data_IF_082428511107
#
_entry.id   IF_082428511107
#
_cell.length_a   1.000
_cell.length_b   1.000
_cell.length_c   1.000
_cell.angle_alpha   90.00
_cell.angle_beta   90.00
_cell.angle_gamma   90.00
#
_symmetry.space_group_name_H-M   'P 1'
#
loop_
_entity.id
_entity.type
_entity.pdbx_description
1 polymer ?
#
# COMPACT_ATOMS: atom_id res chain seq x y z
N UNK A 1 2.35 -14.88 17.98
CA UNK A 1 3.23 -13.92 16.69
C UNK A 1 2.66 -14.23 15.25
N UNK A 2 2.42 -15.04 14.83
CA UNK A 2 0.83 -15.62 13.79
C UNK A 2 -0.32 -14.24 13.81
N UNK A 3 -0.98 -14.46 14.55
CA UNK A 3 -1.68 -14.15 14.61
C UNK A 3 -2.00 -12.08 14.21
N UNK A 4 -0.55 -11.67 15.09
CA UNK A 4 -0.06 -10.66 15.01
C UNK A 4 0.51 -9.87 13.61
N UNK A 5 1.07 -10.96 13.10
CA UNK A 5 1.90 -10.49 11.64
C UNK A 5 0.66 -10.77 10.67
N UNK A 6 -1.07 -11.50 10.81
CA UNK A 6 -1.73 -11.79 10.47
C UNK A 6 -2.49 -10.35 10.34
N UNK A 7 -2.52 -9.77 11.15
CA UNK A 7 -3.76 -8.27 11.70
C UNK A 7 -3.36 -6.73 10.50
N UNK A 8 -1.56 -7.36 11.10
CA UNK A 8 -0.83 -6.19 10.16
C UNK A 8 -0.46 -6.82 8.74
N UNK A 9 -1.64 -7.24 8.31
CA UNK A 9 -0.94 -7.82 6.55
C UNK A 9 -0.44 -8.74 5.63
N UNK A 10 0.20 -9.50 6.96
CA UNK A 10 0.24 -11.04 6.23
C UNK A 10 -0.66 -11.59 5.07
N UNK A 11 -0.31 -12.03 3.99
CA UNK A 11 -1.44 -12.40 2.56
C UNK A 11 -1.03 -13.50 2.65
N UNK A 12 0.20 -14.32 3.12
CA UNK A 12 0.80 -15.68 2.95
C UNK A 12 0.03 -16.52 4.38
N UNK A 13 -0.59 -17.77 3.47
CA UNK A 13 -1.59 -18.85 4.21
C UNK A 13 -0.75 -19.94 4.53
N UNK A 14 0.67 -19.97 3.83
CA UNK A 14 1.89 -20.54 4.03
C UNK A 14 2.81 -20.41 5.53
N UNK A 15 2.30 -18.51 5.74
CA UNK A 15 3.01 -18.65 6.56
C UNK A 15 2.51 -18.78 7.87
N UNK A 16 1.24 -18.57 7.82
CA UNK A 16 0.21 -18.61 8.89
C UNK A 16 0.19 -20.93 9.16
N UNK A 17 0.58 -21.22 8.56
CA UNK A 17 0.32 -22.85 8.88
C UNK A 17 -0.37 -23.28 7.92
N UNK A 18 -1.08 -22.91 7.09
CA UNK A 18 -2.40 -22.88 6.82
C UNK A 18 -2.38 -23.16 5.05
N UNK A 19 -3.24 -23.92 4.37
CA UNK A 19 -3.04 -24.04 3.40
C UNK A 19 -3.79 -22.77 2.04
N UNK A 20 -4.91 -22.46 2.57
CA UNK A 20 -5.75 -21.10 2.25
C UNK A 20 -5.72 -20.44 3.71
N UNK A 21 -6.01 -19.18 3.26
CA UNK A 21 -5.89 -18.06 4.26
C UNK A 21 -7.35 -18.11 4.86
N UNK A 22 -8.74 -18.87 4.29
CA UNK A 22 -9.98 -19.26 5.37
C UNK A 22 -9.52 -20.33 6.30
N UNK A 23 -8.45 -21.20 6.03
CA UNK A 23 -8.61 -22.07 7.05
C UNK A 23 -7.77 -21.83 8.60
N UNK A 24 -7.92 -20.79 9.27
CA UNK A 24 -7.68 -20.19 10.12
C UNK A 24 -8.71 -19.89 11.12
N UNK A 25 -9.97 -19.70 10.30
CA UNK A 25 -11.53 -20.19 10.61
C UNK A 25 -11.56 -21.32 11.12
N UNK A 26 -11.90 -21.21 12.72
CA UNK A 26 -12.23 -22.39 13.32
C UNK A 26 -13.18 -23.35 12.68
N UNK A 27 -13.13 -24.81 12.70
CA UNK A 27 -13.92 -25.22 11.50
C UNK A 27 -14.80 -26.16 12.45
N UNK A 28 -14.78 -25.99 14.00
CA UNK A 28 -16.18 -26.66 14.61
C UNK A 28 -14.48 -28.06 15.10
N UNK A 29 -15.46 -28.25 16.17
CA UNK A 29 -15.25 -29.48 16.80
C UNK A 29 -16.20 -30.41 17.10
N UNK A 30 -16.47 -31.52 17.98
CA UNK A 30 -17.60 -32.17 18.65
C UNK A 30 -18.66 -31.55 19.58
N UNK A 31 -18.30 -30.54 20.17
CA UNK A 31 -18.54 -29.58 21.27
C UNK A 31 -18.83 -28.81 20.75
N UNK A 32 -18.33 -27.89 19.39
CA UNK A 32 -18.56 -26.33 19.14
C UNK A 32 -18.46 -26.28 17.86
N UNK A 33 -19.91 -25.93 17.18
CA UNK A 33 -19.90 -25.26 15.87
C UNK A 33 -19.18 -24.53 15.40
N UNK A 34 -18.99 -24.77 14.25
CA UNK A 34 -17.83 -24.27 13.27
C UNK A 34 -18.35 -22.44 12.79
N UNK A 35 -17.23 -21.46 13.11
CA UNK A 35 -17.36 -20.23 12.83
C UNK A 35 -17.47 -19.72 11.46
N UNK A 36 -18.40 -18.48 11.30
CA UNK A 36 -18.16 -18.16 9.82
C UNK A 36 -17.34 -16.87 9.61
N UNK A 37 -16.37 -16.31 10.48
CA UNK A 37 -15.24 -15.59 10.33
C UNK A 37 -14.35 -15.81 11.47
N UNK A 38 -13.10 -15.59 10.83
CA UNK A 38 -12.18 -15.13 12.16
C UNK A 38 -11.64 -13.73 12.16
N UNK A 39 -11.67 -13.45 13.44
CA UNK A 39 -10.61 -11.63 13.97
C UNK A 39 -10.10 -12.12 14.86
N UNK A 40 -8.85 -10.68 14.35
CA UNK A 40 -7.83 -10.54 15.60
C UNK A 40 -7.96 -8.73 15.66
N UNK A 41 -7.68 -8.61 16.46
CA UNK A 41 -7.96 -7.10 16.99
C UNK A 41 -6.65 -6.57 18.12
N UNK A 42 -6.11 -6.03 17.85
CA UNK A 42 -4.46 -5.48 18.30
C UNK A 42 -4.75 -3.67 18.79
N UNK A 43 -4.46 -3.77 19.79
CA UNK A 43 -4.85 -2.54 20.56
C UNK A 43 -3.65 -1.88 20.74
N UNK A 44 -2.92 -0.85 20.69
CA UNK A 44 -1.69 0.15 20.59
C UNK A 44 -1.72 1.03 21.54
N UNK A 45 -0.94 1.36 22.48
CA UNK A 45 -0.38 2.14 23.04
C UNK A 45 0.53 3.03 22.23
N UNK A 46 -0.45 4.53 22.19
CA UNK A 46 0.23 5.86 20.95
C UNK A 46 0.86 6.93 21.56
N UNK A 47 0.84 6.64 23.16
CA UNK A 47 0.76 7.87 23.75
C UNK A 47 2.08 8.52 23.78
N UNK A 48 2.85 8.74 22.71
CA UNK A 48 4.34 8.94 22.09
C UNK A 48 3.93 9.44 20.75
N UNK A 49 3.05 9.52 20.27
CA UNK A 49 2.36 9.35 18.97
C UNK A 49 3.22 8.88 17.98
N UNK A 50 3.49 7.60 17.97
CA UNK A 50 4.50 7.24 17.11
C UNK A 50 4.18 6.36 15.74
N UNK A 51 2.45 6.27 15.73
CA UNK A 51 1.72 6.05 15.07
C UNK A 51 1.26 7.49 14.36
N UNK A 52 1.20 7.81 13.55
CA UNK A 52 0.38 9.18 12.48
C UNK A 52 -0.63 9.42 12.77
N UNK A 53 -1.00 9.17 14.48
CA UNK A 53 -2.99 9.32 14.18
C UNK A 53 -2.79 9.73 15.27
N UNK A 54 -3.61 10.88 15.30
CA UNK A 54 -4.06 11.76 16.71
C UNK A 54 -4.47 11.10 17.81
N UNK A 55 -4.69 10.12 18.54
CA UNK A 55 -5.17 9.04 19.52
C UNK A 55 -3.97 8.48 20.51
N UNK A 56 -3.56 8.50 21.93
CA UNK A 56 -3.05 7.67 22.33
C UNK A 56 -3.50 6.24 22.49
N UNK A 57 -4.50 5.89 22.04
CA UNK A 57 -4.77 4.29 21.75
C UNK A 57 -5.02 4.45 20.55
N UNK A 58 -4.68 3.33 19.80
CA UNK A 58 -5.05 2.82 18.33
C UNK A 58 -5.05 1.65 18.44
N UNK A 59 -6.60 1.15 17.76
CA UNK A 59 -6.92 -0.08 17.65
C UNK A 59 -7.21 -0.36 16.02
N UNK A 60 -6.50 -1.61 16.19
CA UNK A 60 -6.61 -2.26 14.58
C UNK A 60 -7.13 -3.71 14.50
N UNK A 61 -7.83 -4.00 13.39
CA UNK A 61 -8.82 -4.99 13.67
C UNK A 61 -8.80 -5.65 12.04
N UNK A 62 -8.39 -7.10 11.90
CA UNK A 62 -8.70 -7.44 10.43
C UNK A 62 -9.30 -8.80 10.83
N UNK A 63 -10.53 -8.93 9.73
CA UNK A 63 -11.98 -10.11 9.95
C UNK A 63 -11.26 -10.95 8.32
N UNK A 64 -11.57 -11.96 8.64
CA UNK A 64 -11.66 -12.69 7.48
C UNK A 64 -12.90 -13.72 7.14
N UNK A 65 -13.43 -14.05 6.05
CA UNK A 65 -14.74 -14.59 5.98
C UNK A 65 -14.61 -16.26 5.50
N UNK A 66 -15.22 -17.10 5.54
CA UNK A 66 -15.34 -18.21 4.60
C UNK A 66 -15.40 -17.96 3.18
N UNK A 67 -15.56 -17.15 2.58
CA UNK A 67 -15.44 -16.94 0.87
C UNK A 67 -13.89 -16.31 1.03
N UNK A 68 -13.26 -16.27 1.73
CA UNK A 68 -11.91 -15.29 1.36
C UNK A 68 -11.64 -14.33 1.42
N UNK A 69 -12.91 -13.28 1.40
CA UNK A 69 -12.65 -11.55 1.87
C UNK A 69 -11.94 -11.83 3.63
N UNK A 70 -11.34 -10.69 3.27
CA UNK A 70 -10.96 -9.37 4.42
C UNK A 70 -11.12 -8.56 4.59
N UNK A 71 -11.91 -8.06 5.73
CA UNK A 71 -11.76 -6.63 6.12
C UNK A 71 -10.90 -6.45 7.15
N UNK A 72 -9.95 -4.86 6.66
CA UNK A 72 -9.56 -4.53 8.04
C UNK A 72 -10.08 -2.92 8.19
N UNK A 73 -9.95 -3.01 9.52
CA UNK A 73 -10.03 -1.57 10.15
C UNK A 73 -9.09 -0.56 11.21
N UNK A 74 -9.46 0.22 10.72
CA UNK A 74 -8.45 1.08 12.16
C UNK A 74 -9.66 1.77 12.87
N UNK A 75 -9.76 1.56 14.24
CA UNK A 75 -10.72 1.94 15.25
C UNK A 75 -12.30 1.37 14.45
N UNK A 76 -13.11 1.68 14.66
CA UNK A 76 -14.76 1.51 13.32
C UNK A 76 -14.68 1.70 12.59
N UNK A 77 -13.48 2.60 11.89
CA UNK A 77 -13.59 2.84 10.26
C UNK A 77 -12.86 1.82 9.69
N UNK A 78 -13.57 1.06 8.42
CA UNK A 78 -13.21 0.48 7.05
C UNK A 78 -12.41 0.76 6.43
N UNK A 79 -10.94 0.15 6.55
CA UNK A 79 -9.43 0.68 5.62
C UNK A 79 -9.44 -0.15 4.69
N UNK A 80 -8.31 0.13 3.89
CA UNK A 80 -7.57 -0.88 2.61
C UNK A 80 -6.74 -1.50 3.32
N UNK A 81 -5.90 -2.68 3.44
CA UNK A 81 -5.06 -2.87 3.44
C UNK A 81 -3.85 -2.14 3.25
N UNK A 82 -3.92 -1.05 1.93
CA UNK A 82 -2.48 -0.68 1.83
C UNK A 82 -2.54 0.42 2.74
N UNK A 83 -3.63 1.04 3.57
CA UNK A 83 -3.55 2.23 4.77
C UNK A 83 -3.02 1.62 5.90
N UNK A 84 -3.47 0.39 6.37
CA UNK A 84 -2.57 -0.37 7.86
C UNK A 84 -1.18 -0.17 7.21
N UNK A 85 -0.32 -1.10 6.50
CA UNK A 85 0.09 -1.15 5.10
C UNK A 85 1.29 0.44 5.89
N UNK A 86 1.04 1.03 5.35
CA UNK A 86 1.12 2.60 5.18
C UNK A 86 1.52 3.23 6.60
N UNK A 87 0.48 2.62 7.47
CA UNK A 87 0.37 3.14 8.77
C UNK A 87 1.97 2.29 9.56
N UNK A 88 1.61 1.65 9.21
CA UNK A 88 2.87 0.87 9.84
C UNK A 88 4.62 0.24 9.34
N UNK A 89 4.76 1.37 8.38
CA UNK A 89 5.58 1.62 7.51
C UNK A 89 6.44 2.56 8.17
N UNK A 90 7.62 1.88 8.08
CA UNK A 90 9.16 2.60 9.19
C UNK A 90 8.90 1.91 10.47
N UNK A 91 7.76 1.84 11.35
CA UNK A 91 7.35 1.30 12.55
C UNK A 91 8.64 0.21 12.83
N UNK A 92 8.91 -0.14 11.75
CA UNK A 92 9.59 -1.83 12.46
C UNK A 92 8.57 -3.02 12.94
N UNK A 93 7.36 -2.23 12.63
CA UNK A 93 6.21 -3.34 12.65
C UNK A 93 5.71 -3.96 11.77
N UNK A 94 6.15 -3.51 10.44
CA UNK A 94 5.16 -3.80 9.35
C UNK A 94 5.64 -5.25 8.91
N UNK A 95 5.03 -5.76 7.22
CA UNK A 95 4.75 -6.71 6.80
C UNK A 95 6.22 -7.91 6.65
N UNK A 96 7.26 -6.89 6.24
CA UNK A 96 8.94 -7.09 6.06
C UNK A 96 9.47 -7.19 7.53
N UNK A 97 8.83 -6.62 8.65
CA UNK A 97 9.41 -6.11 10.13
C UNK A 97 10.76 -7.08 10.16
N UNK A 98 11.62 -6.49 11.09
CA UNK A 98 12.74 -7.21 11.22
C UNK A 98 12.07 -7.63 12.56
N UNK A 99 11.76 -6.72 13.16
CA UNK A 99 10.93 -6.73 14.84
C UNK A 99 9.98 -8.04 15.02
N UNK A 100 9.58 -8.96 13.99
CA UNK A 100 9.17 -10.19 14.15
C UNK A 100 9.85 -11.26 13.36
N UNK A 101 10.59 -11.66 14.31
CA UNK A 101 11.18 -12.97 14.01
C UNK A 101 10.60 -13.84 13.55
N UNK A 102 10.29 -14.38 12.26
CA UNK A 102 9.30 -16.03 12.96
C UNK A 102 10.78 -17.40 12.52
N UNK A 103 10.54 -18.44 12.87
CA UNK A 103 11.22 -19.33 11.98
C UNK A 103 11.85 -19.55 10.94
N UNK A 104 13.24 -20.16 10.86
CA UNK A 104 14.05 -19.74 9.64
C UNK A 104 14.24 -18.50 8.83
N UNK A 105 13.63 -17.27 9.20
CA UNK A 105 13.70 -15.99 8.59
C UNK A 105 15.22 -15.28 9.00
N UNK A 106 15.60 -15.68 9.94
CA UNK A 106 17.10 -15.54 10.49
C UNK A 106 18.34 -15.97 9.23
N UNK A 107 17.84 -17.38 8.99
CA UNK A 107 18.80 -18.23 8.51
C UNK A 107 18.75 -18.17 6.85
N UNK A 108 17.68 -16.94 6.39
CA UNK A 108 16.97 -17.19 5.18
C UNK A 108 17.36 -15.72 4.74
N UNK A 109 17.90 -14.53 5.43
CA UNK A 109 18.68 -13.09 5.67
C UNK A 109 20.01 -13.39 5.90
N UNK A 110 20.79 -14.40 6.58
CA UNK A 110 22.27 -14.80 6.18
C UNK A 110 22.61 -15.76 4.72
N UNK A 111 21.86 -16.19 4.02
CA UNK A 111 21.50 -16.88 2.65
C UNK A 111 21.52 -15.83 1.75
N UNK A 112 20.31 -14.81 2.05
CA UNK A 112 20.06 -13.81 1.12
C UNK A 112 21.51 -13.03 0.80
N UNK A 113 21.06 -12.54 -0.91
CA UNK A 113 21.84 -12.11 -1.67
C UNK A 113 22.16 -10.20 -1.16
N UNK A 114 23.12 -9.78 -1.58
CA UNK A 114 23.31 -8.28 -0.35
C UNK A 114 22.23 -7.43 -0.79
N UNK A 115 21.39 -7.49 -2.31
CA UNK A 115 20.20 -6.38 -2.49
C UNK A 115 19.29 -7.05 -1.45
N UNK A 116 18.85 -8.15 -1.31
CA UNK A 116 17.96 -8.28 -0.28
C UNK A 116 18.28 -7.80 1.18
N UNK A 117 19.55 -8.00 1.43
CA UNK A 117 19.97 -7.48 2.85
C UNK A 117 20.12 -6.16 2.84
N UNK A 118 19.86 -5.29 2.12
CA UNK A 118 19.87 -3.85 1.69
C UNK A 118 18.75 -3.43 1.91
N UNK A 119 17.76 -4.18 1.59
CA UNK A 119 16.31 -3.97 1.65
C UNK A 119 15.93 -3.56 3.27
N UNK A 120 16.00 -4.29 3.69
CA UNK A 120 16.35 -4.92 5.20
C UNK A 120 16.93 -3.50 6.03
N UNK A 121 18.01 -2.67 5.74
CA UNK A 121 18.94 -1.99 6.38
C UNK A 121 18.34 -0.82 5.91
N UNK A 122 17.83 -0.72 5.02
CA UNK A 122 16.95 0.60 4.03
C UNK A 122 15.95 0.96 5.07
N UNK A 123 14.46 -0.38 5.47
CA UNK A 123 13.73 -0.43 6.45
C UNK A 123 14.06 -0.55 7.77
N UNK A 124 15.44 -0.62 8.54
CA UNK A 124 15.97 -0.54 9.80
C UNK A 124 16.38 1.14 9.86
N UNK A 125 16.32 1.81 9.04
CA UNK A 125 16.81 2.85 8.68
C UNK A 125 15.92 4.12 8.38
N UNK A 126 14.58 3.56 8.07
CA UNK A 126 13.23 4.22 8.41
C UNK A 126 12.99 5.08 6.91
N UNK A 127 14.01 4.87 6.02
CA UNK A 127 13.69 5.49 4.40
C UNK A 127 13.02 5.02 3.54
N UNK A 128 12.14 3.84 3.90
CA UNK A 128 11.65 3.27 2.81
C UNK A 128 10.39 3.56 2.27
N UNK A 129 9.63 4.67 3.38
CA UNK A 129 8.47 5.44 2.91
C UNK A 129 9.16 6.36 1.64
N UNK A 130 9.95 7.40 2.22
CA UNK A 130 10.61 8.27 1.81
C UNK A 130 11.19 7.96 0.18
N UNK A 131 11.67 6.80 0.17
CA UNK A 131 12.26 5.83 -1.44
C UNK A 131 10.57 5.92 -1.86
N UNK A 132 9.22 5.23 -1.42
CA UNK A 132 8.52 5.23 -1.87
C UNK A 132 7.79 6.09 -2.91
N UNK A 133 7.68 7.35 -1.92
CA UNK A 133 7.04 8.55 -2.40
C UNK A 133 8.05 9.30 -3.26
N UNK A 134 9.37 9.59 -3.31
CA UNK A 134 10.22 9.71 -4.05
C UNK A 134 9.90 9.15 -5.27
N UNK A 135 9.73 8.06 -5.34
CA UNK A 135 9.50 7.08 -6.60
C UNK A 135 8.02 7.40 -7.45
N UNK A 136 7.11 7.84 -6.00
CA UNK A 136 6.09 7.57 -6.85
C UNK A 136 5.61 9.41 -7.69
N UNK A 137 6.34 10.50 -6.89
CA UNK A 137 6.32 11.71 -7.24
C UNK A 137 7.39 11.47 -8.54
N UNK A 138 8.47 10.87 -8.90
CA UNK A 138 9.21 10.86 -10.18
C UNK A 138 8.18 10.12 -11.46
N UNK A 139 7.68 9.43 -11.12
CA UNK A 139 6.46 8.99 -11.60
C UNK A 139 5.24 9.89 -12.16
N UNK A 140 4.77 10.57 -11.41
CA UNK A 140 3.70 11.40 -11.32
C UNK A 140 4.68 12.51 -12.44
N UNK A 141 5.51 13.29 -12.17
CA UNK A 141 6.40 14.10 -12.94
C UNK A 141 6.85 13.62 -14.68
N UNK A 142 7.38 12.17 -14.81
CA UNK A 142 7.17 11.89 -15.84
C UNK A 142 6.15 11.92 -17.44
N UNK A 143 4.60 11.39 -16.20
CA UNK A 143 3.27 11.27 -17.24
C UNK A 143 3.22 12.87 -17.30
N UNK A 144 3.42 14.01 -16.40
CA UNK A 144 2.81 15.31 -16.15
C UNK A 144 3.72 16.07 -17.41
N UNK A 145 4.94 15.32 -17.86
CA UNK A 145 5.59 15.99 -18.44
C UNK A 145 5.37 15.68 -20.04
N UNK A 146 5.27 14.20 -20.32
CA UNK A 146 4.75 13.70 -21.42
C UNK A 146 3.02 14.27 -21.87
N UNK A 147 2.81 14.60 -20.54
CA UNK A 147 1.25 15.59 -21.19
C UNK A 147 1.02 17.19 -21.63
N UNK A 148 2.70 17.65 -20.88
CA UNK A 148 2.85 19.20 -21.58
C UNK A 148 3.32 19.11 -23.07
N UNK A 149 4.53 18.11 -23.16
CA UNK A 149 4.54 17.86 -24.72
C UNK A 149 3.57 17.81 -25.64
N UNK A 150 2.77 16.88 -25.66
CA UNK A 150 1.59 16.41 -26.18
C UNK A 150 0.37 17.81 -26.35
N UNK A 151 0.49 18.46 -25.43
CA UNK A 151 -0.42 20.08 -24.96
C UNK A 151 0.61 20.99 -26.30
N UNK A 152 2.03 20.95 -26.09
CA UNK A 152 2.92 21.38 -26.81
C UNK A 152 2.63 21.24 -28.39
N UNK A 153 2.23 19.72 -28.98
CA UNK A 153 2.07 19.84 -30.26
C UNK A 153 0.54 20.41 -30.58
N UNK A 154 -0.35 19.78 -29.70
CA UNK A 154 -1.57 20.71 -30.23
C UNK A 154 -1.50 22.01 -30.22
N UNK A 155 -0.55 22.56 -29.74
CA UNK A 155 -0.80 24.29 -29.69
C UNK A 155 0.20 24.27 -31.07
N UNK A 156 1.00 23.82 -31.31
CA UNK A 156 2.01 24.00 -32.72
C UNK A 156 0.66 23.59 -33.62
N UNK A 157 0.26 22.57 -33.69
CA UNK A 157 -1.06 22.34 -34.91
C UNK A 157 -1.88 23.60 -34.99
N UNK A 158 -2.22 23.69 -33.79
CA UNK A 158 -3.35 25.31 -33.83
C UNK A 158 -2.81 26.19 -34.69
N UNK A 159 -1.70 26.80 -33.98
CA UNK A 159 -1.06 27.31 -34.56
C UNK A 159 -0.86 27.36 -36.04
N UNK A 160 -0.26 26.54 -36.74
CA UNK A 160 -0.30 26.52 -38.11
C UNK A 160 -1.45 26.24 -38.71
N UNK A 161 -2.42 25.98 -38.58
CA UNK A 161 -4.27 25.66 -38.92
C UNK A 161 -4.54 27.47 -38.68
N UNK A 162 -4.25 28.09 -37.78
CA UNK A 162 -4.79 30.03 -37.67
C UNK A 162 -4.26 30.28 -38.90
N UNK A 163 -3.10 30.66 -38.98
CA UNK A 163 -2.83 31.15 -39.76
C UNK A 163 -3.04 31.34 -41.39
N UNK A 164 -3.50 30.46 -42.27
CA UNK A 164 -3.98 30.47 -43.38
C UNK A 164 -5.53 31.05 -43.34
N UNK A 165 -6.72 30.64 -42.15
CA UNK A 165 -7.63 31.16 -41.78
C UNK A 165 -7.62 33.06 -41.61
N UNK A 166 -6.43 32.78 -40.77
CA UNK A 166 -6.48 34.87 -41.03
C UNK A 166 -6.32 35.56 -41.60
N UNK A 167 -5.58 34.86 -43.15
CA UNK A 167 -5.41 35.63 -44.16
C UNK A 167 -6.40 35.06 -45.37
N UNK A 168 -7.34 34.22 -44.98
CA UNK A 168 -8.64 34.14 -45.77
C UNK A 168 -9.97 35.91 -45.18
N UNK A 169 -9.61 35.27 -43.99
CA UNK A 169 -10.31 36.30 -43.08
C UNK A 169 -9.88 37.80 -43.51
N UNK A 170 -8.91 38.29 -43.50
CA UNK A 170 -8.56 39.60 -44.19
C UNK A 170 -9.11 39.50 -45.61
N UNK A 171 -8.60 38.61 -46.47
CA UNK A 171 -9.51 38.81 -48.11
C UNK A 171 -11.08 39.12 -48.00
N UNK A 172 -11.30 38.05 -47.36
CA UNK A 172 -12.96 38.52 -46.77
C UNK A 172 -13.33 39.98 -46.40
N UNK A 173 -12.51 40.68 -45.55
CA UNK A 173 -12.83 42.03 -44.74
C UNK A 173 -12.41 42.84 -45.94
N UNK A 174 -12.07 42.37 -46.89
CA UNK A 174 -11.91 44.08 -48.60
C UNK A 174 -12.89 43.73 -49.11
N UNK A 175 -13.73 42.18 -49.18
CA UNK A 175 -14.64 42.35 -50.17
C UNK A 175 -15.60 43.12 -49.90
N UNK A 176 -16.19 43.73 -48.38
CA UNK A 176 -17.51 43.82 -47.71
C UNK A 176 -17.14 45.61 -47.96
#
# INVERSE_FOLDING_TARGET
IEALRWALGEQSAKSLRGGKMPDVIFAGSQTRAPLNHAEVELEFDNSDHFLDLNADQVVISRKIYRNGDSDFFIFIAKVRLRDIVELFMDTGLGRESFSIISQGKVEAIFNSKPQDRRVLIEEVAGVVKYKKEKQKAQQELAETTDHLDRVADIITELRQQREPLKEQASIAKDYV
#
